data_IF_768107153774
#
_entry.id   IF_768107153774
#
_cell.length_a   1.000
_cell.length_b   1.000
_cell.length_c   1.000
_cell.angle_alpha   90.00
_cell.angle_beta   90.00
_cell.angle_gamma   90.00
#
_symmetry.space_group_name_H-M   'P 1'
#
loop_
_entity.id
_entity.type
_entity.pdbx_description
1 polymer ?
#
# COMPACT_ATOMS: atom_id res chain seq x y z
N UNK A 1 4.05 -44.33 7.85
CA UNK A 1 4.70 -43.13 8.43
C UNK A 1 4.91 -43.64 9.97
N UNK A 2 6.07 -43.84 10.42
CA UNK A 2 6.44 -44.08 11.69
C UNK A 2 6.22 -43.12 12.81
N UNK A 3 6.12 -43.21 13.98
CA UNK A 3 5.94 -42.36 14.92
C UNK A 3 7.10 -41.01 14.38
N UNK A 4 8.59 -42.38 14.81
CA UNK A 4 9.67 -41.63 14.79
C UNK A 4 10.39 -40.39 13.55
N UNK A 5 9.60 -41.22 12.50
CA UNK A 5 9.73 -40.63 11.36
C UNK A 5 9.22 -39.06 11.17
N UNK A 6 8.03 -39.07 12.16
CA UNK A 6 7.51 -37.57 12.11
C UNK A 6 8.03 -36.76 13.27
N UNK A 7 8.40 -37.37 14.28
CA UNK A 7 9.18 -36.75 15.47
C UNK A 7 10.45 -36.26 14.33
N UNK A 8 11.11 -36.71 14.21
CA UNK A 8 12.22 -36.41 13.33
C UNK A 8 12.32 -35.25 11.91
N UNK A 9 10.96 -35.31 11.56
CA UNK A 9 10.88 -34.31 10.91
C UNK A 9 10.35 -33.10 11.31
N UNK A 10 9.26 -32.88 12.64
CA UNK A 10 8.89 -31.52 13.24
C UNK A 10 10.37 -30.88 14.12
N UNK A 11 11.52 -32.03 14.10
CA UNK A 11 12.10 -31.63 15.03
C UNK A 11 13.70 -30.60 13.86
N UNK A 12 13.53 -30.92 12.62
CA UNK A 12 13.87 -30.65 11.90
C UNK A 12 14.29 -28.95 12.03
N UNK A 13 15.55 -28.47 11.67
CA UNK A 13 15.41 -26.93 11.86
C UNK A 13 15.01 -26.56 10.67
N UNK A 14 14.76 -26.56 9.97
CA UNK A 14 13.79 -25.87 8.91
C UNK A 14 11.99 -25.48 9.01
N UNK A 15 11.53 -26.48 10.00
CA UNK A 15 10.22 -26.60 10.82
C UNK A 15 10.28 -25.71 11.55
N UNK A 16 11.41 -25.57 12.60
CA UNK A 16 11.31 -25.09 13.76
C UNK A 16 11.59 -23.35 13.29
N UNK A 17 12.56 -23.22 11.92
CA UNK A 17 12.81 -21.80 11.51
C UNK A 17 11.41 -21.43 11.18
N UNK A 18 10.56 -22.55 10.43
CA UNK A 18 8.88 -22.00 10.29
C UNK A 18 8.49 -21.34 10.92
N UNK A 19 8.15 -22.37 12.16
CA UNK A 19 7.11 -22.16 13.35
C UNK A 19 7.46 -20.87 14.10
N UNK A 20 8.93 -20.71 13.85
CA UNK A 20 9.05 -18.91 14.96
C UNK A 20 9.14 -18.37 14.00
N UNK A 21 9.15 -18.46 12.85
CA UNK A 21 9.51 -16.94 11.74
C UNK A 21 7.74 -16.82 11.19
N UNK A 22 7.13 -17.65 10.88
CA UNK A 22 5.93 -17.63 10.52
C UNK A 22 4.62 -16.38 11.23
N UNK A 23 4.81 -16.64 12.40
CA UNK A 23 4.42 -15.67 13.29
C UNK A 23 4.47 -14.40 13.40
N UNK A 24 5.68 -14.05 13.19
CA UNK A 24 6.53 -13.16 12.99
C UNK A 24 6.00 -12.51 11.74
N UNK A 25 5.99 -13.22 10.76
CA UNK A 25 5.96 -12.80 8.77
C UNK A 25 4.45 -12.15 9.09
N UNK A 26 3.67 -12.91 9.95
CA UNK A 26 2.04 -12.37 9.43
C UNK A 26 2.11 -11.40 10.35
N UNK A 27 2.27 -11.13 11.75
CA UNK A 27 2.56 -9.86 12.57
C UNK A 27 2.79 -8.74 11.45
N UNK A 28 4.18 -9.03 11.04
CA UNK A 28 4.36 -8.04 9.89
C UNK A 28 3.70 -7.59 8.84
N UNK A 29 3.09 -8.65 8.36
CA UNK A 29 2.35 -8.16 7.13
C UNK A 29 1.25 -7.21 7.68
N UNK A 30 0.46 -8.09 8.66
CA UNK A 30 -1.20 -7.18 9.79
C UNK A 30 -0.85 -5.75 9.52
N UNK A 31 0.31 -5.51 9.94
CA UNK A 31 0.93 -4.13 10.25
C UNK A 31 0.84 -3.18 9.70
N UNK A 32 1.47 -3.87 8.30
CA UNK A 32 1.58 -3.35 7.05
C UNK A 32 0.50 -2.94 6.41
N UNK A 33 -0.26 -4.20 5.88
CA UNK A 33 -1.57 -4.10 5.32
C UNK A 33 -2.78 -2.97 5.99
N UNK A 34 -2.53 -3.15 7.59
CA UNK A 34 -3.36 -2.08 8.17
C UNK A 34 -2.97 -0.61 7.80
N UNK A 35 -1.65 -0.24 7.97
CA UNK A 35 -1.41 0.85 7.45
C UNK A 35 -1.50 1.60 5.86
N UNK A 36 -1.73 0.41 4.95
CA UNK A 36 -2.38 0.73 3.66
C UNK A 36 -3.24 1.11 3.64
N UNK A 37 -4.64 0.41 4.47
CA UNK A 37 -5.69 0.47 4.70
C UNK A 37 -6.32 1.77 5.24
N UNK A 38 -5.89 1.97 6.60
CA UNK A 38 -5.52 3.27 7.12
C UNK A 38 -5.55 4.47 6.14
N UNK A 39 -4.17 4.57 5.48
CA UNK A 39 -3.63 5.30 4.25
C UNK A 39 -5.08 5.55 3.22
N UNK A 40 -5.56 4.33 3.15
CA UNK A 40 -6.47 4.63 2.09
C UNK A 40 -7.77 4.95 2.02
N UNK A 41 -8.27 5.53 3.22
CA UNK A 41 -9.35 5.35 4.07
C UNK A 41 -8.96 7.19 4.48
N UNK A 42 -7.98 7.80 5.01
CA UNK A 42 -7.30 9.04 5.08
C UNK A 42 -7.29 9.67 4.05
N UNK A 43 -6.46 8.89 3.06
CA UNK A 43 -7.11 9.49 1.37
C UNK A 43 -8.37 9.86 0.92
N UNK A 44 -9.24 8.80 0.99
CA UNK A 44 -10.54 8.67 0.87
C UNK A 44 -11.55 9.85 1.72
N UNK A 45 -11.00 10.17 2.92
CA UNK A 45 -11.71 10.92 3.70
C UNK A 45 -11.35 12.36 3.27
N UNK A 46 -9.74 12.70 2.85
CA UNK A 46 -9.51 14.56 2.36
C UNK A 46 -9.81 13.78 0.99
N UNK A 47 -10.49 13.50 0.15
CA UNK A 47 -10.80 13.74 -0.95
C UNK A 47 -12.15 14.01 -1.34
N UNK A 48 -12.25 15.04 -2.22
CA UNK A 48 -13.74 15.80 -2.14
C UNK A 48 -14.54 15.08 -3.16
N UNK A 49 -14.46 14.75 -4.03
CA UNK A 49 -15.16 13.87 -4.91
C UNK A 49 -15.55 12.41 -4.82
N UNK A 50 -15.54 11.72 -3.54
CA UNK A 50 -16.02 10.99 -3.11
C UNK A 50 -16.36 9.68 -4.11
N UNK A 51 -14.45 9.26 -4.28
CA UNK A 51 -14.44 8.15 -5.20
C UNK A 51 -15.25 7.07 -5.00
N UNK A 52 -15.27 6.61 -3.62
CA UNK A 52 -16.05 5.26 -3.23
C UNK A 52 -17.13 5.05 -3.64
N UNK A 53 -18.02 6.52 -3.83
CA UNK A 53 -19.28 6.54 -3.81
C UNK A 53 -19.42 6.52 -5.76
N UNK A 54 -18.34 7.24 -6.15
CA UNK A 54 -18.59 6.72 -8.03
C UNK A 54 -18.13 5.60 -8.07
N UNK A 55 -17.54 4.58 -7.55
CA UNK A 55 -16.73 3.65 -7.93
C UNK A 55 -18.41 2.62 -7.54
N UNK A 56 -18.61 3.03 -6.30
CA UNK A 56 -20.17 2.20 -5.82
C UNK A 56 -21.63 2.42 -7.56
N UNK A 57 -21.03 3.99 -8.23
CA UNK A 57 -22.30 3.76 -9.20
C UNK A 57 -21.61 3.59 -10.41
N UNK A 58 -20.42 2.94 -10.59
CA UNK A 58 -20.00 1.88 -11.78
C UNK A 58 -19.39 3.03 -12.49
N UNK A 59 -18.47 4.16 -12.00
CA UNK A 59 -17.29 4.93 -12.99
C UNK A 59 -15.98 4.10 -12.83
N UNK A 60 -15.93 3.48 -14.36
CA UNK A 60 -14.35 2.84 -14.31
C UNK A 60 -13.53 3.47 -14.11
N UNK A 61 -13.20 5.23 -14.43
CA UNK A 61 -12.35 6.08 -14.31
C UNK A 61 -12.05 6.28 -12.86
N UNK A 62 -13.07 6.23 -11.71
CA UNK A 62 -12.76 7.13 -10.21
C UNK A 62 -12.12 5.47 -10.01
N UNK A 63 -12.35 4.17 -10.32
CA UNK A 63 -12.16 2.84 -9.60
C UNK A 63 -10.62 2.87 -10.05
N UNK A 64 -9.93 3.02 -11.40
CA UNK A 64 -8.78 3.22 -11.86
C UNK A 64 -8.11 4.14 -11.16
N UNK A 65 -8.63 5.40 -10.66
CA UNK A 65 -7.70 6.71 -9.97
C UNK A 65 -7.68 6.10 -8.71
N UNK A 66 -8.57 5.35 -8.28
CA UNK A 66 -8.42 4.77 -6.87
C UNK A 66 -8.12 3.29 -6.86
N UNK A 67 -7.67 2.93 -7.77
CA UNK A 67 -6.30 1.89 -7.79
C UNK A 67 -4.96 1.98 -7.41
N UNK A 68 -4.68 3.28 -8.78
CA UNK A 68 -3.39 3.80 -8.78
C UNK A 68 -3.21 4.55 -6.87
N UNK A 69 -4.17 4.92 -6.18
CA UNK A 69 -3.83 5.41 -4.66
C UNK A 69 -3.70 3.87 -3.96
N UNK A 70 -4.07 2.93 -4.36
CA UNK A 70 -3.94 1.95 -3.28
C UNK A 70 -2.13 1.26 -3.51
N UNK A 71 -2.24 1.11 -5.21
CA UNK A 71 -0.77 0.80 -5.29
C UNK A 71 0.53 1.59 -5.27
N UNK A 72 -0.16 2.68 -5.21
CA UNK A 72 0.42 3.92 -4.39
C UNK A 72 1.45 4.21 -3.14
N UNK A 73 0.44 3.47 -2.76
CA UNK A 73 0.89 3.43 -1.01
C UNK A 73 1.31 2.07 -0.39
N UNK A 74 1.25 1.00 -1.50
CA UNK A 74 1.23 -0.43 -1.27
C UNK A 74 2.92 -0.33 -1.51
N UNK A 75 3.84 0.42 -2.69
CA UNK A 75 5.20 0.06 -3.33
C UNK A 75 6.04 0.72 -2.54
N UNK A 76 5.80 1.80 -1.58
CA UNK A 76 6.92 2.39 -0.68
C UNK A 76 6.58 1.56 0.58
N UNK A 77 5.40 1.09 0.89
CA UNK A 77 5.03 0.31 2.12
C UNK A 77 5.53 -0.93 1.97
N UNK A 78 5.72 -1.78 1.04
CA UNK A 78 6.71 -2.85 0.73
C UNK A 78 8.05 -2.77 0.99
N UNK A 79 8.50 -1.45 0.54
CA UNK A 79 10.36 -1.16 0.47
C UNK A 79 10.67 -1.01 2.09
N UNK A 80 9.56 -0.35 2.48
CA UNK A 80 9.89 -0.08 3.90
C UNK A 80 9.33 -1.19 5.10
N UNK A 81 8.35 -1.79 4.59
CA UNK A 81 8.79 -3.52 5.19
C UNK A 81 9.79 -4.43 5.10
N UNK A 82 10.72 -4.33 3.65
CA UNK A 82 11.79 -5.14 3.55
C UNK A 82 12.77 -4.39 4.35
N UNK A 83 13.13 -3.66 4.10
CA UNK A 83 14.23 -2.84 5.12
C UNK A 83 14.06 -2.98 6.68
N UNK A 84 12.82 -3.14 7.19
CA UNK A 84 12.33 -2.72 8.91
C UNK A 84 12.65 -3.91 9.91
N UNK A 85 13.45 -3.93 10.63
CA UNK A 85 13.27 -5.36 11.50
C UNK A 85 13.04 -5.79 12.66
N UNK A 86 11.92 -4.86 12.95
CA UNK A 86 10.66 -5.03 13.75
C UNK A 86 9.59 -4.40 13.70
N UNK A 87 8.34 -4.89 14.44
CA UNK A 87 7.17 -3.68 14.30
C UNK A 87 7.01 -2.35 14.60
N UNK A 88 8.11 -2.27 15.77
CA UNK A 88 8.16 -0.58 15.87
C UNK A 88 9.20 0.18 14.85
N UNK A 89 9.53 -0.82 14.10
CA UNK A 89 10.07 0.03 12.91
C UNK A 89 8.89 0.50 11.79
N UNK A 90 8.33 -0.91 11.44
CA UNK A 90 7.44 -0.97 10.59
C UNK A 90 6.28 -0.05 11.00
N UNK A 91 6.13 0.18 12.63
CA UNK A 91 4.84 1.21 12.34
C UNK A 91 5.55 2.71 12.31
N UNK A 92 6.51 3.21 12.88
CA UNK A 92 7.28 4.19 12.78
C UNK A 92 7.85 4.71 11.43
N UNK A 93 9.06 3.46 10.47
CA UNK A 93 8.82 4.14 9.20
C UNK A 93 7.80 4.43 8.00
N UNK A 94 6.60 3.32 8.39
CA UNK A 94 5.46 2.94 7.67
C UNK A 94 4.40 4.11 8.03
N UNK A 95 4.29 4.66 9.11
CA UNK A 95 3.28 5.90 9.55
C UNK A 95 3.77 7.24 8.49
N UNK A 96 5.51 7.32 8.65
CA UNK A 96 5.97 8.44 8.02
C UNK A 96 6.12 8.03 6.42
N UNK A 97 5.83 6.73 5.84
CA UNK A 97 6.26 6.76 4.69
C UNK A 97 4.72 7.37 4.29
N UNK A 98 3.45 6.41 4.52
CA UNK A 98 2.14 7.01 4.55
C UNK A 98 2.02 8.24 4.45
N UNK A 99 2.20 9.53 5.63
CA UNK A 99 2.01 10.84 5.45
C UNK A 99 2.82 11.01 4.30
N UNK A 100 3.81 10.88 3.95
CA UNK A 100 4.76 11.62 2.68
C UNK A 100 4.20 11.19 1.56
N UNK A 101 3.46 10.01 1.36
CA UNK A 101 2.99 9.36 0.05
C UNK A 101 1.41 10.08 -0.20
N UNK A 102 0.83 10.21 1.20
CA UNK A 102 -0.77 11.22 0.78
C UNK A 102 -0.45 12.71 0.83
N UNK A 103 0.95 13.43 1.45
CA UNK A 103 1.52 14.59 0.98
C UNK A 103 1.81 14.74 -0.30
N UNK A 104 2.60 13.59 -1.07
CA UNK A 104 2.63 13.65 -2.65
C UNK A 104 1.45 13.48 -3.23
N UNK A 105 0.61 12.21 -2.76
CA UNK A 105 -0.51 12.99 -3.70
C UNK A 105 -1.09 14.17 -3.45
N UNK A 106 -1.58 14.93 -2.64
CA UNK A 106 -2.29 15.99 -2.44
C UNK A 106 -1.30 16.93 -3.59
N UNK A 107 0.05 17.27 -3.29
CA UNK A 107 0.91 18.06 -4.07
C UNK A 107 0.38 17.56 -5.59
N UNK A 108 0.48 16.18 -5.92
CA UNK A 108 0.03 16.02 -7.80
C UNK A 108 -1.64 16.12 -8.09
N UNK A 109 -2.26 16.00 -7.02
CA UNK A 109 -3.92 16.65 -6.99
C UNK A 109 -3.91 17.90 -7.60
N UNK A 110 -3.10 19.04 -6.41
CA UNK A 110 -3.45 20.61 -6.78
C UNK A 110 -2.42 20.67 -8.46
N UNK A 111 -1.67 20.60 -8.78
CA UNK A 111 -0.75 20.35 -9.97
C UNK A 111 -1.62 19.88 -11.42
N UNK A 112 -2.08 18.69 -10.99
CA UNK A 112 -3.04 18.72 -12.33
C UNK A 112 -4.58 18.84 -12.24
N UNK A 113 -4.93 19.83 -11.86
CA UNK A 113 -5.92 20.66 -11.64
C UNK A 113 -6.85 20.29 -12.93
N UNK A 114 -7.96 20.09 -12.36
CA UNK A 114 -9.20 19.68 -13.71
C UNK A 114 -9.18 17.86 -14.44
N UNK A 115 -8.44 17.51 -13.62
CA UNK A 115 -8.57 15.86 -14.21
C UNK A 115 -8.77 15.17 -12.59
N UNK A 116 -9.77 15.99 -11.90
CA UNK A 116 -10.46 15.00 -11.27
C UNK A 116 -12.17 14.86 -11.56
N UNK A 117 -12.50 16.42 -12.02
CA UNK A 117 -13.86 16.58 -12.55
C UNK A 117 -14.07 15.75 -14.22
N UNK A 118 -12.57 15.69 -14.76
CA UNK A 118 -12.74 14.53 -15.86
C UNK A 118 -13.12 13.35 -15.46
N UNK A 119 -12.39 12.86 -14.12
CA UNK A 119 -12.74 11.40 -13.72
C UNK A 119 -13.81 11.19 -13.24
N UNK A 120 -14.88 12.35 -13.20
CA UNK A 120 -16.03 12.10 -12.36
C UNK A 120 -17.26 12.15 -13.20
N UNK A 121 -16.95 12.55 -14.29
CA UNK A 121 -17.41 12.46 -15.73
C UNK A 121 -17.01 11.07 -16.40
N UNK A 122 -16.28 10.34 -15.89
CA UNK A 122 -16.05 8.82 -16.18
C UNK A 122 -14.86 8.41 -17.23
N UNK A 123 -14.25 9.82 -17.52
CA UNK A 123 -12.64 9.90 -18.47
C UNK A 123 -11.69 9.12 -18.00
N UNK A 124 -11.52 7.85 -18.37
CA UNK A 124 -10.44 6.88 -17.92
C UNK A 124 -8.97 6.84 -18.41
N UNK A 125 -8.92 8.24 -19.58
CA UNK A 125 -7.56 8.82 -20.07
C UNK A 125 -6.79 9.66 -19.07
N UNK A 126 -7.75 10.55 -18.43
CA UNK A 126 -7.29 11.58 -16.91
C UNK A 126 -7.07 10.37 -15.84
N UNK A 127 -7.52 9.58 -15.36
CA UNK A 127 -7.26 8.29 -14.27
C UNK A 127 -5.86 7.99 -14.81
N UNK A 128 -5.99 7.49 -15.69
CA UNK A 128 -4.62 6.75 -15.91
C UNK A 128 -3.71 7.30 -15.99
N UNK A 129 -3.77 9.04 -16.54
CA UNK A 129 -2.71 10.03 -16.35
C UNK A 129 -2.35 10.81 -14.75
N UNK A 130 -3.22 10.79 -13.69
CA UNK A 130 -3.47 10.82 -12.77
C UNK A 130 -2.58 9.86 -11.80
N UNK A 131 -2.85 8.18 -11.90
CA UNK A 131 -2.35 7.01 -11.66
C UNK A 131 -0.78 7.36 -11.69
N UNK A 132 -0.63 7.34 -13.04
CA UNK A 132 1.01 7.69 -14.13
C UNK A 132 1.75 8.14 -12.97
N UNK A 133 1.31 10.14 -12.70
CA UNK A 133 2.18 10.49 -11.70
C UNK A 133 2.00 10.14 -10.41
N UNK A 134 1.00 9.48 -9.40
CA UNK A 134 0.93 9.09 -8.45
C UNK A 134 1.95 8.19 -8.19
N UNK A 135 1.99 6.65 -9.12
CA UNK A 135 3.00 6.20 -9.05
C UNK A 135 4.16 6.57 -9.18
N UNK A 136 4.74 7.25 -9.87
CA UNK A 136 5.96 8.23 -10.30
C UNK A 136 6.25 8.33 -8.35
N UNK A 137 5.60 9.49 -7.74
CA UNK A 137 5.71 9.31 -6.68
C UNK A 137 6.55 8.61 -5.47
N UNK A 138 5.67 6.97 -5.31
CA UNK A 138 5.57 6.41 -5.02
C UNK A 138 6.92 5.23 -5.08
N UNK A 139 7.09 5.28 -6.60
CA UNK A 139 8.75 4.53 -7.07
C UNK A 139 9.84 5.68 -6.36
N UNK A 140 9.90 7.15 -6.42
CA UNK A 140 11.22 7.43 -5.96
C UNK A 140 10.81 7.79 -4.29
N UNK A 141 9.43 7.70 -3.66
CA UNK A 141 9.83 7.52 -2.32
C UNK A 141 10.33 6.00 -1.95
N UNK A 142 9.86 5.23 -2.75
CA UNK A 142 10.55 3.84 -2.25
C UNK A 142 12.13 3.68 -2.54
N UNK A 143 12.43 4.33 -3.61
CA UNK A 143 14.08 4.30 -3.65
C UNK A 143 14.45 5.18 -3.02
N UNK A 144 13.86 6.14 -2.01
CA UNK A 144 14.71 7.08 -1.19
C UNK A 144 14.58 6.28 0.16
N UNK A 145 13.41 5.26 0.64
CA UNK A 145 13.93 4.21 1.63
C UNK A 145 15.07 3.23 1.71
N UNK A 146 15.74 2.82 0.31
CA UNK A 146 16.12 2.32 0.22
C UNK A 146 18.00 2.93 0.46
N UNK A 147 17.96 3.93 -0.08
CA UNK A 147 19.20 5.12 0.06
C UNK A 147 19.75 5.23 1.39
#
# INVERSE_FOLDING_TARGET
MDSTSLSTVLESAEVQAFATGFPTTMAHLGVTLALMVGGAIIYALFTPWKEITLIRQGNAAAAVAFSGVLVGLAIPLAVSLSVSTSINDIVLWGVATVFIQLLAFRIVDMILTGLPQRIREGEIAAAVLLVGAKLSTALILAAALTG
#
